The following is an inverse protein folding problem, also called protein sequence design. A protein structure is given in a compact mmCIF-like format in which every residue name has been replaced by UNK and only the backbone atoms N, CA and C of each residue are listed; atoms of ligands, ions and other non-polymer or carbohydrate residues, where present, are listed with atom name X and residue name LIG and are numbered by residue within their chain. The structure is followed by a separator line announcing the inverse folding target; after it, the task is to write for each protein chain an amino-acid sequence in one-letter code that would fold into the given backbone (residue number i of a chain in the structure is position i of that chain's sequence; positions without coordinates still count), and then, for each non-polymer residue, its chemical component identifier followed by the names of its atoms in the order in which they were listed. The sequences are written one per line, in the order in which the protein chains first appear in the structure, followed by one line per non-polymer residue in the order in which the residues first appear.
data_IF_733941400062
#
_entry.id   IF_733941400062
#
_cell.length_a   1.000
_cell.length_b   1.000
_cell.length_c   1.000
_cell.angle_alpha   90.00
_cell.angle_beta   90.00
_cell.angle_gamma   90.00
#
_symmetry.space_group_name_H-M   'P 1'
#
loop_
_entity.id
_entity.type
_entity.pdbx_description
1 polymer ?
#
# COMPACT_ATOMS: atom_id res chain seq x y z
N UNK A 1 -14.62 33.19 -11.24
CA UNK A 1 -14.75 32.18 -11.02
C UNK A 1 -13.74 31.67 -10.37
N UNK A 2 -13.26 30.87 -9.78
CA UNK A 2 -12.06 30.14 -8.91
C UNK A 2 -12.04 28.75 -9.21
N UNK A 3 -11.17 28.29 -10.62
CA UNK A 3 -11.87 27.03 -11.12
C UNK A 3 -10.26 26.46 -10.49
N UNK A 4 -10.44 25.47 -9.44
CA UNK A 4 -9.50 24.75 -8.32
C UNK A 4 -8.97 23.61 -9.19
N UNK A 5 -7.33 23.88 -9.32
CA UNK A 5 -6.43 23.40 -10.00
C UNK A 5 -6.77 22.07 -9.32
N UNK A 6 -6.95 21.13 -10.06
CA UNK A 6 -7.00 19.17 -8.79
C UNK A 6 -5.57 18.85 -8.87
N UNK A 7 -4.93 19.45 -8.01
CA UNK A 7 -3.67 19.04 -7.76
C UNK A 7 -3.72 17.72 -7.27
N UNK A 8 -3.64 16.42 -8.54
CA UNK A 8 -3.80 14.98 -8.15
C UNK A 8 -1.64 14.66 -7.65
N UNK A 9 -1.48 15.89 -7.22
CA UNK A 9 -0.08 15.33 -7.17
C UNK A 9 0.90 14.13 -8.45
N UNK A 10 1.83 13.81 -7.93
CA UNK A 10 2.20 13.06 -8.78
C UNK A 10 2.02 11.86 -9.85
N UNK A 11 1.99 11.50 -10.98
CA UNK A 11 1.14 10.74 -11.31
C UNK A 11 2.02 8.75 -10.77
N UNK A 12 1.39 8.07 -9.89
CA UNK A 12 1.85 6.98 -9.62
C UNK A 12 0.56 6.32 -9.97
N UNK A 13 1.00 4.50 -10.47
CA UNK A 13 -0.08 3.98 -10.81
C UNK A 13 0.48 2.52 -9.83
N UNK A 14 -0.50 2.03 -9.23
CA UNK A 14 -0.74 0.91 -8.29
C UNK A 14 -1.46 -0.52 -8.95
N UNK A 15 -1.03 -1.64 -8.93
CA UNK A 15 -1.21 -2.73 -8.93
C UNK A 15 -1.44 -3.03 -7.32
N UNK A 16 -3.04 -3.49 -7.17
CA UNK A 16 -3.55 -4.18 -6.27
C UNK A 16 -3.82 -5.32 -5.66
N UNK A 17 -3.15 -5.97 -4.99
CA UNK A 17 -3.44 -7.42 -4.08
C UNK A 17 -3.95 -7.47 -3.04
N UNK A 18 -5.35 -8.23 -2.64
CA UNK A 18 -6.58 -8.36 -1.86
C UNK A 18 -5.62 -9.47 -0.78
N UNK A 19 -6.12 -8.91 0.48
CA UNK A 19 -5.18 -10.16 1.65
C UNK A 19 -6.36 -10.53 2.47
N UNK A 20 -7.09 -11.67 2.28
CA UNK A 20 -7.70 -12.26 3.49
C UNK A 20 -7.13 -12.66 4.85
N UNK A 21 -7.40 -12.18 6.03
CA UNK A 21 -7.16 -11.97 7.12
C UNK A 21 -6.50 -13.74 7.81
N UNK A 22 -5.40 -14.13 8.02
CA UNK A 22 -4.79 -15.30 8.60
C UNK A 22 -5.15 -15.73 9.60
N UNK A 23 -5.77 -14.88 10.37
CA UNK A 23 -5.97 -15.00 12.36
C UNK A 23 -7.15 -14.43 12.21
N UNK A 24 -8.46 -15.69 12.34
CA UNK A 24 -9.84 -15.61 12.34
C UNK A 24 -10.56 -14.63 13.73
N UNK A 25 -9.61 -14.32 14.41
CA UNK A 25 -9.94 -13.27 15.56
C UNK A 25 -10.16 -11.78 14.69
N UNK A 26 -9.11 -11.93 13.51
CA UNK A 26 -9.13 -10.64 12.86
C UNK A 26 -10.26 -10.78 11.48
N UNK A 27 -10.89 -11.52 11.40
CA UNK A 27 -11.44 -12.13 10.41
C UNK A 27 -11.62 -10.80 9.47
N UNK A 28 -12.05 -11.22 7.88
CA UNK A 28 -11.75 -10.27 6.86
C UNK A 28 -10.64 -9.34 5.93
N UNK A 29 -10.97 -8.91 4.96
CA UNK A 29 -10.18 -8.78 3.69
C UNK A 29 -9.69 -7.01 4.19
N UNK A 30 -8.49 -6.64 3.86
CA UNK A 30 -7.84 -5.59 3.73
C UNK A 30 -6.85 -5.48 2.40
N UNK A 31 -6.51 -4.51 1.86
CA UNK A 31 -5.97 -4.15 -0.20
C UNK A 31 -4.46 -3.52 0.37
N UNK A 32 -3.23 -4.32 -0.46
CA UNK A 32 -1.88 -3.86 -0.50
C UNK A 32 -2.36 -2.85 -1.82
N UNK A 33 -1.62 -1.56 -2.07
CA UNK A 33 -1.63 -1.25 -3.39
C UNK A 33 -0.04 -0.95 -3.82
N UNK A 34 0.35 -2.12 -4.79
CA UNK A 34 2.24 -1.66 -4.85
C UNK A 34 2.22 -0.52 -6.08
N UNK A 35 3.20 -0.23 -5.74
CA UNK A 35 3.32 0.91 -6.67
C UNK A 35 4.41 0.43 -8.08
N UNK A 36 3.49 0.82 -9.43
CA UNK A 36 3.95 -0.19 -10.53
C UNK A 36 4.91 0.94 -11.91
N UNK A 37 5.34 0.07 -12.79
CA UNK A 37 5.39 0.81 -13.91
C UNK A 37 3.99 1.68 -14.65
N UNK A 38 3.64 2.75 -14.77
CA UNK A 38 2.64 3.37 -15.92
C UNK A 38 1.66 2.53 -16.57
N UNK A 39 0.45 2.15 -16.71
CA UNK A 39 -0.01 1.81 -17.21
C UNK A 39 -1.30 2.15 -18.02
N UNK A 40 -2.40 1.78 -18.50
CA UNK A 40 -3.59 2.42 -19.51
C UNK A 40 -4.69 1.68 -19.18
N UNK A 41 -5.12 0.67 -18.72
CA UNK A 41 -5.38 -0.33 -18.07
C UNK A 41 -6.55 1.02 -16.85
N UNK A 42 -7.85 0.83 -17.05
CA UNK A 42 -8.86 1.65 -15.99
C UNK A 42 -9.36 0.48 -15.63
N UNK A 43 -9.57 0.65 -14.21
CA UNK A 43 -10.87 0.22 -13.72
C UNK A 43 -11.95 1.46 -13.01
N UNK A 44 -12.65 1.44 -13.50
CA UNK A 44 -13.65 2.85 -12.58
C UNK A 44 -14.49 2.56 -11.07
N UNK A 45 -13.96 0.75 -10.70
CA UNK A 45 -14.07 0.86 -9.31
C UNK A 45 -13.48 0.73 -7.97
N UNK A 46 -11.85 0.66 -8.69
CA UNK A 46 -10.65 1.18 -8.27
C UNK A 46 -10.70 2.73 -8.31
N UNK A 47 -9.85 2.89 -6.95
CA UNK A 47 -8.69 4.34 -7.16
C UNK A 47 -8.20 4.83 -8.61
N UNK A 48 -8.12 5.98 -9.18
CA UNK A 48 -7.34 6.48 -10.40
C UNK A 48 -6.06 5.70 -10.42
N UNK A 49 -5.53 5.07 -11.81
CA UNK A 49 -4.44 4.70 -11.79
C UNK A 49 -4.09 2.99 -11.06
N UNK A 50 -5.36 2.63 -10.69
CA UNK A 50 -4.82 1.57 -9.83
C UNK A 50 -5.90 0.13 -10.90
N UNK A 51 -4.85 -0.91 -10.77
CA UNK A 51 -5.76 -2.31 -10.99
C UNK A 51 -5.31 -3.37 -10.28
N UNK A 52 -6.27 -4.52 -10.45
CA UNK A 52 -5.41 -5.51 -9.93
C UNK A 52 -4.19 -6.47 -10.66
N UNK A 53 -3.57 -7.02 -9.91
CA UNK A 53 -2.11 -7.96 -10.72
C UNK A 53 -2.66 -8.87 -11.66
N UNK A 54 -2.89 -9.20 -12.64
CA UNK A 54 -3.61 -10.76 -13.22
C UNK A 54 -2.47 -11.88 -12.90
N UNK A 55 -2.76 -13.19 -13.11
CA UNK A 55 -2.63 -14.41 -12.74
C UNK A 55 -0.94 -14.46 -13.03
N UNK A 56 -0.88 -14.23 -14.35
CA UNK A 56 0.76 -14.25 -14.66
C UNK A 56 1.38 -13.59 -14.21
N UNK A 57 1.31 -11.75 -13.62
CA UNK A 57 2.12 -10.91 -13.19
C UNK A 57 2.39 -12.01 -11.30
N UNK A 58 1.07 -12.37 -10.91
CA UNK A 58 0.93 -12.71 -9.72
C UNK A 58 1.92 -13.80 -9.47
N UNK A 59 2.10 -14.72 -10.46
CA UNK A 59 3.09 -16.10 -10.36
C UNK A 59 4.11 -15.87 -10.58
N UNK A 60 4.31 -14.43 -11.12
CA UNK A 60 6.14 -13.77 -11.00
C UNK A 60 6.35 -13.00 -9.78
N UNK A 61 5.86 -13.14 -8.74
CA UNK A 61 5.56 -11.77 -7.98
C UNK A 61 6.90 -12.54 -6.71
N UNK A 62 7.75 -11.57 -6.90
CA UNK A 62 8.59 -11.89 -5.40
C UNK A 62 9.90 -12.05 -6.72
N UNK A 63 11.45 -11.26 -5.53
CA UNK A 63 12.64 -11.46 -6.09
C UNK A 63 13.24 -11.79 -4.93
N UNK A 64 14.52 -11.88 -5.39
CA UNK A 64 15.98 -12.14 -4.24
C UNK A 64 16.68 -11.42 -4.49
N UNK A 65 16.17 -9.58 -4.77
CA UNK A 65 17.08 -8.63 -5.28
C UNK A 65 17.17 -8.04 -3.86
N UNK A 66 17.96 -6.75 -3.77
CA UNK A 66 18.32 -6.11 -2.80
C UNK A 66 17.64 -4.59 -2.02
N UNK A 67 16.38 -4.50 -3.09
CA UNK A 67 15.93 -3.01 -3.53
C UNK A 67 15.77 -3.11 -2.48
N UNK A 68 15.26 -1.62 -1.51
CA UNK A 68 14.71 -1.41 -0.24
C UNK A 68 13.45 -1.40 -0.96
N UNK A 69 12.43 -1.60 0.06
CA UNK A 69 10.79 -1.48 0.02
C UNK A 69 10.16 -0.74 1.05
N UNK A 70 9.81 0.28 0.64
CA UNK A 70 9.32 0.96 1.16
C UNK A 70 7.79 0.90 1.64
N UNK A 71 7.09 0.39 2.80
CA UNK A 71 5.59 0.07 3.29
C UNK A 71 4.87 1.58 4.07
N UNK A 72 4.22 2.35 3.12
CA UNK A 72 3.44 3.52 3.59
C UNK A 72 2.18 2.86 4.05
N UNK A 73 1.61 3.36 5.18
CA UNK A 73 0.48 3.62 5.69
C UNK A 73 -0.06 5.06 5.87
N UNK A 74 -1.58 5.16 5.35
CA UNK A 74 -2.23 6.69 5.25
C UNK A 74 -2.82 6.79 6.49
N UNK A 75 -3.20 8.22 6.88
CA UNK A 75 -4.32 8.56 7.97
C UNK A 75 -5.64 8.11 7.97
N UNK A 76 -6.16 8.95 8.98
CA UNK A 76 -7.75 8.16 8.72
C UNK A 76 -8.31 8.82 7.52
N UNK A 77 -9.11 7.49 6.78
CA UNK A 77 -10.41 7.35 6.22
C UNK A 77 -9.30 8.04 4.78
N UNK A 78 -8.01 8.05 4.82
CA UNK A 78 -7.83 8.09 3.68
C UNK A 78 -6.73 6.43 2.48
N UNK A 79 -6.26 6.92 1.50
CA UNK A 79 -5.62 5.64 1.10
C UNK A 79 -4.37 5.74 -0.01
N UNK A 80 -3.98 5.40 -1.21
CA UNK A 80 -2.99 5.14 -2.06
C UNK A 80 -3.00 6.12 -2.54
N UNK A 81 -4.28 7.07 -2.84
CA UNK A 81 -4.51 7.66 -3.58
C UNK A 81 -4.13 9.29 -3.37
N UNK A 82 -3.89 8.95 -2.11
CA UNK A 82 -3.45 10.05 -1.25
C UNK A 82 -2.55 11.35 -2.03
N UNK A 83 -2.58 12.66 -1.89
CA UNK A 83 -1.52 13.40 -2.59
C UNK A 83 -0.23 13.77 -1.80
N UNK A 84 -0.40 13.51 -0.15
CA UNK A 84 1.00 13.53 0.10
C UNK A 84 1.94 12.06 0.58
N UNK A 85 1.33 11.07 0.38
CA UNK A 85 1.56 9.34 -0.33
C UNK A 85 2.32 10.01 -1.51
N UNK A 86 1.93 10.24 -2.45
CA UNK A 86 2.46 10.66 -3.80
C UNK A 86 3.58 11.39 -3.79
N UNK A 87 3.56 12.73 -2.83
CA UNK A 87 4.62 13.42 -3.25
C UNK A 87 5.62 13.06 -2.70
N UNK A 88 5.58 11.82 -1.22
CA UNK A 88 6.68 10.89 -0.64
C UNK A 88 6.96 10.28 -1.46
N UNK A 89 5.84 9.47 -2.39
CA UNK A 89 6.40 7.74 -2.93
C UNK A 89 7.42 7.98 -4.57
N UNK A 90 6.73 8.98 -5.07
CA UNK A 90 7.19 9.33 -6.23
C UNK A 90 8.86 9.59 -6.72
N UNK A 91 9.51 10.70 -5.99
CA UNK A 91 10.68 10.76 -5.41
C UNK A 91 11.94 9.27 -5.98
N UNK A 92 11.00 8.78 -4.77
CA UNK A 92 11.72 7.21 -4.33
C UNK A 92 11.62 6.09 -5.42
N UNK A 93 10.57 5.93 -6.12
CA UNK A 93 10.20 4.49 -7.44
C UNK A 93 10.26 5.34 -8.04
N UNK A 94 10.35 6.81 -8.91
CA UNK A 94 10.48 7.39 -10.09
C UNK A 94 11.37 6.71 -11.38
N UNK A 95 11.41 6.67 -12.66
CA UNK A 95 11.74 5.83 -13.24
C UNK A 95 13.32 6.95 -13.73
N UNK A 96 13.35 8.46 -12.81
CA UNK A 96 14.39 9.07 -13.44
C UNK A 96 15.41 9.39 -11.94
N UNK A 97 14.86 8.83 -11.35
CA UNK A 97 15.12 8.73 -9.33
C UNK A 97 16.49 7.67 -9.51
N UNK A 98 17.79 7.96 -8.78
CA UNK A 98 19.08 7.21 -8.53
C UNK A 98 18.35 6.51 -7.35
N UNK A 99 17.24 6.37 -6.90
CA UNK A 99 17.20 5.57 -5.80
C UNK A 99 15.82 4.80 -6.06
N UNK A 100 16.65 3.24 -6.74
CA UNK A 100 15.40 1.96 -7.31
C UNK A 100 14.63 1.79 -5.98
N UNK A 101 13.42 2.42 -5.24
CA UNK A 101 13.10 1.81 -4.20
C UNK A 101 12.13 1.26 -4.87
N UNK A 102 11.68 0.65 -4.42
CA UNK A 102 9.89 -0.31 -4.11
C UNK A 102 9.13 0.13 -3.45
N UNK A 103 8.19 -0.04 -3.69
CA UNK A 103 6.96 0.77 -2.47
C UNK A 103 5.76 0.39 -2.28
N UNK A 104 5.13 0.22 -0.85
CA UNK A 104 3.58 -0.47 -1.50
C UNK A 104 3.05 0.54 -0.01
N UNK A 105 1.29 0.73 -0.25
CA UNK A 105 0.69 1.21 0.38
C UNK A 105 -0.70 0.21 1.40
N UNK A 106 -0.84 -0.30 2.32
CA UNK A 106 -1.19 -0.92 3.41
C UNK A 106 -2.43 -0.32 3.38
N UNK A 107 -3.57 -0.18 2.72
CA UNK A 107 -4.77 0.31 3.05
C UNK A 107 -5.72 -0.02 4.06
N UNK A 108 -6.18 0.51 5.12
CA UNK A 108 -7.02 0.21 5.96
C UNK A 108 -8.41 -0.25 6.04
N UNK A 109 -9.19 -1.04 6.13
CA UNK A 109 -10.14 -1.79 5.82
C UNK A 109 -11.08 -1.03 5.43
N UNK A 110 -11.72 -1.06 4.81
CA UNK A 110 -13.22 0.06 3.99
C UNK A 110 -12.25 1.19 3.53
N UNK A 111 -11.03 1.35 3.55
CA UNK A 111 -10.23 2.45 2.67
C UNK A 111 -9.94 1.98 1.08
N UNK A 112 -9.91 3.08 0.32
CA UNK A 112 -9.58 3.45 -1.02
C UNK A 112 -10.34 2.66 -1.85
N UNK A 113 -11.26 2.47 -1.79
CA UNK A 113 -12.89 1.85 -1.99
C UNK A 113 -12.81 0.50 -2.16
N UNK A 114 -11.56 -0.35 -1.37
CA UNK A 114 -12.13 -1.23 -0.65
C UNK A 114 -13.41 -1.93 0.40
N UNK A 115 -13.84 -3.20 -0.50
CA UNK A 115 -15.35 -3.43 0.37
C UNK A 115 -14.92 -3.69 2.50
N UNK A 116 -15.58 -3.20 2.80
CA UNK A 116 -15.64 -3.70 4.02
C UNK A 116 -16.55 -5.12 4.11
N UNK A 117 -15.49 -6.66 4.72
CA UNK A 117 -15.73 -8.17 4.21
C UNK A 117 -16.41 -8.47 5.60
N UNK A 118 -16.10 -7.59 6.79
CA UNK A 118 -16.17 -8.11 8.02
C UNK A 118 -16.93 -6.82 8.97
N UNK A 119 -17.12 -7.48 10.12
CA UNK A 119 -17.10 -6.66 11.69
C UNK A 119 -16.36 -6.17 12.33
N UNK A 120 -14.99 -6.42 11.68
CA UNK A 120 -13.91 -6.05 12.63
C UNK A 120 -13.18 -4.95 11.63
N UNK A 121 -13.19 -3.77 12.40
CA UNK A 121 -12.98 -2.06 11.60
C UNK A 121 -11.87 -2.33 12.15
N UNK A 122 -11.14 -1.12 11.25
CA UNK A 122 -9.36 -0.70 12.09
C UNK A 122 -9.64 0.20 13.01
N UNK A 123 -8.94 0.44 13.53
CA UNK A 123 -8.87 2.18 14.98
C UNK A 123 -7.09 1.94 15.10
N UNK A 124 -6.85 2.75 16.11
CA UNK A 124 -5.42 3.06 16.37
C UNK A 124 -4.64 1.87 17.06
N UNK A 125 -5.12 0.26 17.13
CA UNK A 125 -4.31 -0.96 17.34
C UNK A 125 -4.85 -1.72 16.56
N UNK A 126 -5.34 -1.70 15.33
CA UNK A 126 -5.08 -2.41 14.51
C UNK A 126 -4.15 -2.85 13.56
N UNK A 127 -2.77 -3.45 14.23
CA UNK A 127 -1.61 -3.57 13.55
C UNK A 127 -1.79 -4.96 12.66
N UNK A 128 -2.62 -5.83 13.05
CA UNK A 128 -2.30 -6.98 12.19
C UNK A 128 -2.31 -7.02 10.81
N UNK A 129 -3.00 -6.62 10.39
CA UNK A 129 -3.16 -6.32 8.74
C UNK A 129 -1.66 -5.62 7.91
N UNK A 130 -0.70 -4.69 8.49
CA UNK A 130 0.12 -4.04 9.00
C UNK A 130 0.92 -5.34 8.75
N UNK A 131 1.12 -5.89 9.79
CA UNK A 131 2.05 -7.35 10.25
C UNK A 131 1.99 -8.31 9.48
N UNK A 132 0.86 -8.62 8.42
CA UNK A 132 0.54 -9.96 7.79
C UNK A 132 1.66 -9.32 6.56
N UNK A 133 1.54 -8.22 6.69
CA UNK A 133 1.73 -8.04 5.45
C UNK A 133 3.14 -7.93 5.01
N UNK A 134 3.94 -7.45 6.37
CA UNK A 134 5.43 -7.15 6.15
C UNK A 134 5.80 -8.83 6.31
N UNK A 135 5.02 -9.72 7.17
CA UNK A 135 5.44 -11.43 7.08
C UNK A 135 5.83 -11.54 5.99
N UNK A 136 4.28 -11.39 4.81
CA UNK A 136 4.04 -11.77 3.23
C UNK A 136 5.54 -11.50 2.65
N UNK A 137 5.77 -9.51 2.67
CA UNK A 137 7.14 -8.93 2.12
C UNK A 137 8.13 -9.77 2.37
N UNK A 138 8.41 -10.32 3.25
CA UNK A 138 9.99 -11.13 3.89
C UNK A 138 9.92 -12.13 3.42
N UNK A 139 8.90 -12.91 2.93
CA UNK A 139 8.90 -14.75 2.10
C UNK A 139 9.04 -14.03 0.93
N UNK A 140 8.40 -13.06 0.77
CA UNK A 140 8.69 -12.57 -1.10
C UNK A 140 9.57 -12.08 -1.48
N UNK A 141 9.92 -11.14 -0.76
CA UNK A 141 11.17 -10.37 -0.93
C UNK A 141 12.53 -10.71 0.35
N UNK A 142 13.18 -11.61 0.33
CA UNK A 142 13.71 -12.47 1.71
C UNK A 142 15.14 -11.11 1.76
N UNK A 143 15.68 -10.96 0.66
CA UNK A 143 16.50 -9.94 0.93
C UNK A 143 16.41 -8.20 0.77
N UNK A 144 15.26 -7.83 0.32
CA UNK A 144 15.24 -6.59 0.34
C UNK A 144 14.90 -5.74 1.73
N UNK A 145 15.36 -4.82 2.34
CA UNK A 145 15.17 -4.35 3.50
C UNK A 145 14.13 -3.17 3.28
N UNK A 146 13.24 -3.75 4.70
CA UNK A 146 12.12 -2.65 4.74
C UNK A 146 11.92 -1.84 5.41
N UNK A 147 11.18 -0.80 4.66
CA UNK A 147 11.64 0.64 5.51
C UNK A 147 9.53 0.71 5.93
N UNK A 148 9.22 1.79 7.04
CA UNK A 148 8.26 2.27 6.95
C UNK A 148 8.01 3.66 7.04
N UNK A 149 6.74 4.15 6.44
CA UNK A 149 6.61 5.37 6.87
C UNK A 149 4.86 5.33 6.98
N UNK A 150 4.73 5.88 8.01
CA UNK A 150 3.19 6.42 8.49
C UNK A 150 2.77 7.67 8.33
N UNK A 151 1.58 7.89 8.28
CA UNK A 151 0.72 9.21 8.36
C UNK A 151 -0.20 9.29 9.53
N UNK A 152 -0.11 10.43 10.49
CA UNK A 152 -1.34 10.14 11.27
C UNK A 152 -1.47 8.96 12.07
N UNK A 153 -3.02 8.51 11.81
CA UNK A 153 -3.59 7.28 12.44
C UNK A 153 -2.16 6.04 11.80
N UNK A 154 -1.93 6.24 10.72
CA UNK A 154 -0.97 5.58 10.31
C UNK A 154 0.59 5.30 10.86
N UNK A 155 0.92 6.24 11.29
CA UNK A 155 1.94 6.46 12.29
C UNK A 155 1.83 6.23 13.38
N UNK A 156 0.70 5.90 14.22
CA UNK A 156 0.63 5.49 15.50
C UNK A 156 0.21 3.51 15.18
N UNK A 157 0.38 3.17 13.95
CA UNK A 157 -0.45 1.94 13.53
C UNK A 157 1.37 1.43 13.33
N UNK A 158 1.97 1.89 12.66
CA UNK A 158 3.32 1.49 11.84
C UNK A 158 4.27 1.62 13.75
N UNK A 159 4.11 2.74 14.44
CA UNK A 159 5.09 2.78 15.63
C UNK A 159 4.43 1.35 16.39
N UNK A 160 3.10 0.59 16.77
CA UNK A 160 3.18 -0.31 17.53
C UNK A 160 3.05 -1.38 16.59
N UNK A 161 3.27 -1.52 15.27
CA UNK A 161 3.52 -2.86 14.53
C UNK A 161 5.49 -2.86 15.12
N UNK A 162 5.93 -2.11 14.78
CA UNK A 162 7.49 -1.82 15.66
C UNK A 162 8.13 -2.31 16.59
N UNK A 163 7.15 -1.84 17.75
CA UNK A 163 7.37 -1.90 18.97
C UNK A 163 7.14 -3.01 19.33
N UNK A 164 6.26 -4.57 18.98
CA UNK A 164 6.10 -5.93 19.39
C UNK A 164 6.41 -7.37 18.03
N UNK A 165 7.71 -6.28 17.60
CA UNK A 165 8.21 -7.28 15.99
C UNK A 165 9.64 -7.41 16.73
#
# INVERSE_FOLDING_TARGET
MWTAVKNDGPPLHYKRKIFEAENPAYAGSYCVDFVTQPFSETDETLPVRTTYFSDAEYEKFGSSDTRPMLVALHGLSGGSYEVYLKHVLAPLVGASGELQWEACVVNSRGCAFHKITSSVLFNARSTWDCRQTVKWLRKMFPNRPLFGIGFSLGANILTNVCLYT
#
